data_IF_694944411475
#
_entry.id   IF_694944411475
#
_cell.length_a   1.000
_cell.length_b   1.000
_cell.length_c   1.000
_cell.angle_alpha   90.00
_cell.angle_beta   90.00
_cell.angle_gamma   90.00
#
_symmetry.space_group_name_H-M   'P 1'
#
loop_
_entity.id
_entity.type
_entity.pdbx_description
1 polymer ?
#
# COMPACT_ATOMS: atom_id res chain seq x y z
N UNK A 1 9.74 2.72 -0.25
CA UNK A 1 8.71 3.30 -0.96
C UNK A 1 7.43 3.64 -0.23
N UNK A 2 7.16 4.73 0.66
CA UNK A 2 6.60 5.15 1.32
C UNK A 2 5.00 5.27 1.30
N UNK A 3 3.96 4.06 1.58
CA UNK A 3 2.47 4.42 0.81
C UNK A 3 1.45 4.60 2.25
N UNK A 4 0.39 5.71 2.01
CA UNK A 4 -0.64 5.40 2.47
C UNK A 4 -1.85 4.15 2.30
N UNK A 5 -2.44 3.21 3.37
CA UNK A 5 -3.09 2.73 3.02
C UNK A 5 -4.76 3.18 2.86
N UNK A 6 -5.25 3.41 2.11
CA UNK A 6 -6.72 3.82 1.85
C UNK A 6 -7.52 3.04 1.91
N UNK A 7 -7.33 1.52 1.96
CA UNK A 7 -8.33 0.45 2.60
C UNK A 7 -7.91 -0.29 3.23
N UNK A 8 -8.13 -1.01 4.19
CA UNK A 8 -7.63 -2.14 5.02
C UNK A 8 -7.37 -3.39 3.58
N UNK A 9 -5.88 -3.73 4.03
CA UNK A 9 -5.32 -4.82 3.33
C UNK A 9 -4.75 -5.76 4.07
N UNK A 10 -5.32 -6.77 3.96
CA UNK A 10 -5.14 -8.33 5.37
C UNK A 10 -3.41 -8.45 5.34
N UNK A 11 -2.67 -7.98 4.20
CA UNK A 11 -1.27 -8.67 4.40
C UNK A 11 -0.64 -6.87 4.83
N UNK A 12 -0.78 -6.02 4.52
CA UNK A 12 -0.02 -4.67 4.42
C UNK A 12 -0.55 -3.86 6.11
N UNK A 13 -1.65 -3.45 6.35
CA UNK A 13 -2.39 -2.89 7.35
C UNK A 13 -3.67 -2.33 7.28
N UNK A 14 -4.28 -1.63 8.38
CA UNK A 14 -5.15 -0.84 7.90
C UNK A 14 -5.15 0.00 7.85
N UNK A 15 -6.18 0.71 7.47
CA UNK A 15 -6.85 2.43 6.53
C UNK A 15 -6.11 3.18 7.49
N UNK A 16 -5.17 4.16 6.59
CA UNK A 16 -4.26 5.29 7.82
C UNK A 16 -3.10 4.78 7.98
N UNK A 17 -2.62 3.50 7.99
CA UNK A 17 -1.36 3.07 8.28
C UNK A 17 -0.47 3.39 6.91
N UNK A 18 0.86 4.38 7.37
CA UNK A 18 1.75 4.17 6.37
C UNK A 18 2.81 3.28 6.51
N UNK A 19 2.98 2.28 5.10
CA UNK A 19 3.36 1.10 4.89
C UNK A 19 4.82 1.05 3.78
N UNK A 20 5.85 0.48 4.22
CA UNK A 20 6.70 0.61 3.05
C UNK A 20 7.30 -0.59 2.23
N UNK A 21 7.03 -0.31 1.38
CA UNK A 21 6.93 -1.22 0.13
C UNK A 21 7.84 -1.00 -1.40
N UNK A 22 7.83 -2.06 -2.36
CA UNK A 22 8.57 -2.25 -2.80
C UNK A 22 8.23 -1.55 -4.54
N UNK A 23 8.88 -0.33 -4.61
CA UNK A 23 8.36 0.83 -5.53
C UNK A 23 7.87 0.18 -6.62
N UNK A 24 7.94 -1.17 -7.20
CA UNK A 24 7.22 -1.85 -8.45
C UNK A 24 5.99 -2.40 -7.95
N UNK A 25 5.48 -2.55 -6.67
CA UNK A 25 4.09 -3.12 -5.96
C UNK A 25 3.25 -2.47 -5.85
N UNK A 26 3.57 -0.85 -5.17
CA UNK A 26 2.89 0.13 -5.18
C UNK A 26 2.49 0.82 -6.37
N UNK A 27 3.38 0.79 -7.50
CA UNK A 27 3.23 1.13 -8.75
C UNK A 27 2.10 0.16 -9.71
N UNK A 28 2.65 -1.17 -9.22
CA UNK A 28 1.64 -1.68 -10.57
C UNK A 28 0.88 -2.56 -9.86
N UNK A 29 0.67 -2.35 -8.53
CA UNK A 29 -0.38 -3.16 -7.77
C UNK A 29 -1.43 -2.68 -7.13
N UNK A 30 -0.83 -1.32 -6.12
CA UNK A 30 -1.85 -0.93 -5.19
C UNK A 30 -2.19 0.62 -5.83
N UNK A 31 -1.58 1.20 -7.11
CA UNK A 31 -2.05 2.13 -7.31
C UNK A 31 -3.41 2.61 -8.36
N UNK A 32 -2.99 1.06 -8.93
CA UNK A 32 -3.88 0.84 -10.43
C UNK A 32 -5.23 0.21 -9.84
N UNK A 33 -5.40 0.10 -8.79
CA UNK A 33 -6.59 -0.40 -7.84
C UNK A 33 -6.95 -0.18 -6.87
#
# INVERSE_FOLDING_TARGET
MDVILLKDVNSLGTTGDIVKVKPGYARNFLVPR
#
